data_IF_403210086255
#
_entry.id   IF_403210086255
#
_cell.length_a   1.000
_cell.length_b   1.000
_cell.length_c   1.000
_cell.angle_alpha   90.00
_cell.angle_beta   90.00
_cell.angle_gamma   90.00
#
_symmetry.space_group_name_H-M   'P 1'
#
loop_
_entity.id
_entity.type
_entity.pdbx_description
1 polymer ?
#
# COMPACT_ATOMS: atom_id res chain seq x y z
N UNK A 1 -6.98 32.61 65.71
CA UNK A 1 -7.85 32.01 64.89
C UNK A 1 -7.63 32.92 63.32
N UNK A 2 -7.21 32.08 62.50
CA UNK A 2 -7.32 30.62 61.91
C UNK A 2 -6.65 30.74 60.79
N UNK A 3 -5.91 29.05 60.56
CA UNK A 3 -4.76 29.44 59.79
C UNK A 3 -5.55 28.86 58.56
N UNK A 4 -5.78 29.56 57.03
CA UNK A 4 -6.66 28.86 55.51
C UNK A 4 -5.35 27.74 55.60
N UNK A 5 -6.08 26.00 54.76
CA UNK A 5 -5.22 25.43 54.42
C UNK A 5 -5.38 25.85 52.66
N UNK A 6 -4.15 25.97 52.25
CA UNK A 6 -4.35 25.96 50.93
C UNK A 6 -3.72 24.65 50.10
N UNK A 7 -4.98 24.17 49.96
CA UNK A 7 -5.42 23.30 48.92
C UNK A 7 -4.68 23.44 47.46
N UNK A 8 -3.42 22.20 47.89
CA UNK A 8 -2.56 21.77 46.70
C UNK A 8 -3.81 21.07 45.63
N UNK A 9 -4.10 21.47 44.10
CA UNK A 9 -4.17 20.98 43.22
C UNK A 9 -3.57 20.23 42.21
N UNK A 10 -3.17 18.63 42.28
CA UNK A 10 -3.08 17.75 41.82
C UNK A 10 -3.57 17.71 40.28
N UNK A 11 -2.92 18.72 38.94
CA UNK A 11 -3.05 18.33 37.76
C UNK A 11 -2.73 17.14 37.31
N UNK A 12 -3.71 16.05 37.09
CA UNK A 12 -3.17 14.75 36.50
C UNK A 12 -3.23 15.22 34.91
N UNK A 13 -1.97 15.50 34.29
CA UNK A 13 -1.40 16.06 33.31
C UNK A 13 -1.81 14.38 31.83
N UNK A 14 -3.31 14.42 31.21
CA UNK A 14 -3.08 13.49 30.32
C UNK A 14 -2.60 13.72 28.70
N UNK A 15 -1.69 12.82 28.73
CA UNK A 15 -0.57 12.98 27.65
C UNK A 15 -1.62 11.76 26.70
N UNK A 16 -2.58 13.15 26.09
CA UNK A 16 -3.16 12.48 24.76
C UNK A 16 -2.00 12.18 23.53
N UNK A 17 -1.67 11.00 23.74
CA UNK A 17 -0.98 10.52 22.43
C UNK A 17 -1.92 10.52 21.11
N UNK A 18 -1.48 11.47 20.38
CA UNK A 18 -2.60 11.45 18.90
C UNK A 18 -1.70 10.42 18.54
N UNK A 19 -2.45 9.25 18.21
CA UNK A 19 -1.85 8.38 16.96
C UNK A 19 -1.98 9.24 15.55
N UNK A 20 -1.22 9.59 15.36
CA UNK A 20 -0.42 10.02 13.48
C UNK A 20 -0.74 8.86 12.72
N UNK A 21 -1.72 8.83 11.84
CA UNK A 21 -1.35 8.13 10.58
C UNK A 21 0.40 7.99 10.36
N UNK A 22 0.86 7.31 9.96
CA UNK A 22 1.63 7.05 9.45
C UNK A 22 1.73 7.26 7.69
N UNK A 23 2.48 8.55 7.23
CA UNK A 23 2.82 8.82 5.95
C UNK A 23 3.25 7.59 4.91
N UNK A 24 3.53 6.43 5.55
CA UNK A 24 4.08 5.12 4.65
C UNK A 24 4.03 3.66 5.68
N UNK A 25 3.93 2.97 4.96
CA UNK A 25 4.21 1.62 5.70
C UNK A 25 5.19 0.52 4.57
N UNK A 26 5.51 -0.68 5.25
CA UNK A 26 6.96 -1.19 4.98
C UNK A 26 6.07 -2.75 4.80
N UNK A 27 6.35 -3.27 3.00
CA UNK A 27 5.70 -4.72 2.78
C UNK A 27 6.99 -5.42 2.86
N UNK A 28 6.88 -6.23 3.71
CA UNK A 28 7.57 -7.60 3.77
C UNK A 28 7.52 -9.05 3.27
N UNK A 29 7.82 -9.64 1.81
CA UNK A 29 7.69 -10.81 0.84
C UNK A 29 8.72 -11.64 1.52
N UNK A 30 8.67 -12.87 1.85
CA UNK A 30 9.36 -13.67 2.03
C UNK A 30 9.19 -14.93 1.54
N UNK A 31 9.94 -16.21 1.28
CA UNK A 31 9.35 -17.48 0.56
C UNK A 31 11.06 -18.09 0.91
N UNK A 32 10.87 -19.57 0.75
CA UNK A 32 11.56 -20.71 1.50
C UNK A 32 12.57 -21.69 0.16
N UNK A 33 12.00 -21.11 -1.39
CA UNK A 33 12.67 -21.75 -2.38
C UNK A 33 14.33 -20.92 -2.28
N UNK A 34 15.28 -21.82 -2.44
CA UNK A 34 16.53 -21.28 -3.10
C UNK A 34 16.77 -21.20 -4.80
N UNK A 35 15.61 -21.05 -5.55
CA UNK A 35 15.42 -21.14 -7.18
C UNK A 35 15.40 -19.47 -7.44
N UNK A 36 15.80 -18.84 -8.00
CA UNK A 36 15.11 -17.75 -8.82
C UNK A 36 13.57 -17.64 -9.02
N UNK A 37 13.03 -16.46 -8.74
CA UNK A 37 11.74 -16.66 -9.34
C UNK A 37 11.46 -15.21 -9.87
N UNK A 38 11.64 -15.29 -11.47
CA UNK A 38 11.82 -14.07 -12.33
C UNK A 38 9.90 -13.84 -11.74
N UNK A 39 9.38 -12.34 -11.77
CA UNK A 39 8.31 -11.67 -12.40
C UNK A 39 7.18 -12.34 -11.29
N UNK A 40 7.98 -12.76 -10.02
CA UNK A 40 6.39 -13.12 -8.87
C UNK A 40 5.81 -11.85 -8.37
N UNK A 41 4.68 -12.27 -8.78
CA UNK A 41 3.46 -10.97 -8.54
C UNK A 41 3.04 -11.14 -7.07
N UNK A 42 2.98 -9.78 -6.30
CA UNK A 42 3.16 -9.56 -4.86
C UNK A 42 1.58 -9.18 -4.81
N UNK A 43 0.63 -9.51 -4.36
CA UNK A 43 -0.55 -8.89 -3.96
C UNK A 43 -0.79 -8.68 -2.38
N UNK A 44 -1.08 -7.22 -2.23
CA UNK A 44 -1.58 -6.79 -1.00
C UNK A 44 -2.91 -6.46 -0.83
N UNK A 45 -4.01 -7.23 -0.45
CA UNK A 45 -5.17 -6.76 0.07
C UNK A 45 -5.59 -4.83 0.50
N UNK A 46 -5.92 -4.18 -0.67
CA UNK A 46 -6.52 -2.80 -0.60
C UNK A 46 -6.85 -2.38 0.71
N UNK A 47 -7.66 -3.27 1.52
CA UNK A 47 -8.41 -2.90 2.99
C UNK A 47 -6.86 -2.56 3.91
N UNK A 48 -5.62 -3.31 3.54
CA UNK A 48 -4.48 -3.54 4.67
C UNK A 48 -3.97 -2.37 4.33
N UNK A 49 -4.04 -1.23 2.76
CA UNK A 49 -3.09 -0.62 2.31
C UNK A 49 -3.76 0.70 3.26
N UNK A 50 -5.34 0.65 3.04
CA UNK A 50 -6.11 2.10 3.73
C UNK A 50 -6.41 1.78 5.13
N UNK A 51 -6.12 0.44 5.85
CA UNK A 51 -5.47 0.17 6.92
C UNK A 51 -4.36 0.76 8.03
N UNK A 52 -3.09 1.05 6.66
CA UNK A 52 -1.88 1.24 7.26
C UNK A 52 -1.56 2.79 6.63
N UNK A 53 -2.60 3.27 6.09
CA UNK A 53 -2.63 4.62 4.87
C UNK A 53 -3.34 4.92 4.72
N UNK A 54 -4.83 5.83 5.65
CA UNK A 54 -5.49 6.14 5.72
C UNK A 54 -5.86 7.17 4.35
N UNK A 55 -6.72 6.74 3.81
CA UNK A 55 -7.01 8.65 2.64
C UNK A 55 -6.25 8.07 1.56
N UNK A 56 -5.34 7.29 1.33
CA UNK A 56 -4.44 6.95 0.53
C UNK A 56 -5.27 7.09 -0.85
N UNK A 57 -4.87 7.98 -1.43
CA UNK A 57 -5.49 7.69 -3.10
C UNK A 57 -4.67 6.63 -3.94
N UNK A 58 -5.06 5.78 -5.12
CA UNK A 58 -4.20 4.82 -5.65
C UNK A 58 -3.24 5.47 -6.94
N UNK A 59 -3.59 6.84 -7.15
CA UNK A 59 -2.68 7.13 -8.39
C UNK A 59 -1.72 8.27 -7.48
N UNK A 60 -1.75 8.22 -5.87
CA UNK A 60 -0.93 9.10 -5.21
C UNK A 60 -0.60 8.75 -4.04
N UNK A 61 -0.08 7.52 -4.36
CA UNK A 61 1.20 6.12 -3.75
C UNK A 61 2.18 6.46 -4.25
N UNK A 62 3.38 5.86 -3.89
CA UNK A 62 4.60 5.47 -4.40
C UNK A 62 4.89 4.04 -3.55
N UNK A 63 5.23 2.60 -3.89
CA UNK A 63 6.06 1.86 -4.32
C UNK A 63 7.36 1.97 -4.53
N UNK A 64 8.04 1.98 -3.78
CA UNK A 64 9.78 2.23 -3.46
C UNK A 64 10.15 0.65 -3.08
N UNK A 65 11.30 0.23 -3.80
CA UNK A 65 11.86 -1.06 -3.44
C UNK A 65 12.74 -0.79 -1.93
N UNK A 66 14.07 -1.75 -1.59
CA UNK A 66 14.45 -1.43 -0.73
C UNK A 66 16.14 -0.34 -1.01
N UNK A 67 15.84 -0.52 -2.35
CA UNK A 67 17.26 0.93 -3.06
C UNK A 67 16.45 2.21 -3.14
N UNK A 68 15.44 2.14 -2.73
CA UNK A 68 14.73 3.13 -3.02
C UNK A 68 13.93 3.81 -4.28
N UNK A 69 14.10 2.59 -5.33
CA UNK A 69 13.70 2.93 -6.67
C UNK A 69 12.03 2.89 -6.57
N UNK A 70 11.22 3.87 -7.55
CA UNK A 70 10.17 3.61 -7.74
C UNK A 70 9.42 2.37 -8.40
N UNK A 71 8.72 1.63 -7.95
CA UNK A 71 8.59 0.66 -8.66
C UNK A 71 6.80 0.90 -9.68
N UNK A 72 6.75 0.08 -10.89
CA UNK A 72 5.25 0.16 -11.13
C UNK A 72 4.27 -0.80 -10.20
N UNK A 73 2.84 -0.22 -10.24
CA UNK A 73 2.16 -1.19 -9.51
C UNK A 73 0.77 -1.05 -10.70
N UNK A 74 -0.46 -1.81 -9.49
CA UNK A 74 -1.99 -1.51 -10.52
C UNK A 74 -2.54 -1.86 -9.07
N UNK A 75 -4.11 -1.07 -9.26
CA UNK A 75 -5.07 -1.22 -8.11
C UNK A 75 -6.09 -1.67 -9.06
N UNK A 76 -6.30 -3.27 -8.52
CA UNK A 76 -7.61 -3.75 -8.56
C UNK A 76 -9.06 -3.18 -8.55
N UNK A 77 -9.59 -2.66 -9.45
CA UNK A 77 -11.06 -1.92 -8.96
C UNK A 77 -12.09 -3.75 -9.51
N UNK A 78 -12.67 -3.65 -8.26
CA UNK A 78 -13.67 -4.60 -7.99
C UNK A 78 -15.39 -4.52 -7.69
N UNK A 79 -15.21 -2.68 -7.63
CA UNK A 79 -17.04 -2.65 -7.45
C UNK A 79 -16.88 -1.51 -8.25
N UNK A 80 -16.41 -0.92 -9.57
CA UNK A 80 -16.19 1.09 -9.84
C UNK A 80 -17.52 1.63 -9.75
N UNK A 81 -18.62 1.41 -9.46
CA UNK A 81 -19.86 1.88 -9.05
C UNK A 81 -20.34 2.20 -7.65
N UNK A 82 -19.35 1.56 -6.99
CA UNK A 82 -19.57 2.06 -5.38
C UNK A 82 -19.33 3.30 -5.10
N UNK A 83 -20.05 4.07 -4.25
CA UNK A 83 -19.80 5.06 -3.58
C UNK A 83 -19.34 4.93 -2.08
N UNK A 84 -17.75 5.39 -2.14
CA UNK A 84 -16.74 5.38 -0.50
C UNK A 84 -17.35 6.32 0.14
N UNK A 85 -18.21 6.96 0.78
CA UNK A 85 -18.05 8.10 1.35
C UNK A 85 -17.39 8.19 2.69
N UNK A 86 -16.77 6.93 3.26
CA UNK A 86 -15.78 6.96 4.17
C UNK A 86 -14.23 6.80 4.10
N UNK A 87 -14.09 6.96 2.61
CA UNK A 87 -13.00 6.96 2.11
C UNK A 87 -12.02 5.69 2.00
N UNK A 88 -12.71 4.62 2.88
CA UNK A 88 -12.04 3.70 3.17
C UNK A 88 -12.10 2.15 1.78
N UNK A 89 -12.00 2.74 0.51
CA UNK A 89 -11.25 2.33 -0.61
C UNK A 89 -12.52 1.04 -0.92
N UNK A 90 -13.34 0.96 -0.75
CA UNK A 90 -14.90 -0.26 -0.80
C UNK A 90 -14.88 -0.77 -2.24
N UNK A 91 -14.58 0.11 -3.21
CA UNK A 91 -14.56 0.01 -4.84
C UNK A 91 -13.10 -0.59 -5.22
N UNK A 92 -11.96 -1.00 -4.28
CA UNK A 92 -10.15 -1.62 -4.61
C UNK A 92 -10.70 -2.94 -3.77
N UNK A 93 -9.75 -3.97 -4.94
CA UNK A 93 -9.13 -5.27 -4.24
C UNK A 93 -8.38 -4.97 -3.71
N UNK A 94 -6.59 -5.01 -4.44
CA UNK A 94 -5.14 -5.42 -4.40
C UNK A 94 -4.37 -4.62 -5.07
N UNK A 95 -3.62 -4.21 -4.37
CA UNK A 95 -2.07 -3.86 -4.38
C UNK A 95 -1.47 -4.82 -4.98
N UNK A 96 -0.85 -4.74 -6.12
CA UNK A 96 -0.70 -5.92 -7.29
C UNK A 96 0.72 -5.02 -7.65
N UNK A 97 1.92 -5.37 -7.41
CA UNK A 97 3.42 -5.59 -8.25
C UNK A 97 4.53 -6.87 -8.73
N UNK A 98 5.10 -6.57 -9.09
CA UNK A 98 6.12 -7.47 -9.14
C UNK A 98 7.67 -7.32 -9.01
N UNK A 99 8.33 -8.21 -8.56
CA UNK A 99 9.77 -8.36 -8.08
C UNK A 99 10.16 -9.54 -8.56
N UNK A 100 11.60 -9.76 -9.19
CA UNK A 100 12.68 -10.83 -9.43
C UNK A 100 13.00 -11.16 -8.23
N UNK A 101 13.02 -12.41 -7.78
CA UNK A 101 13.71 -12.97 -6.75
C UNK A 101 14.87 -13.89 -7.13
N UNK A 102 16.35 -12.72 -7.08
CA UNK A 102 17.24 -14.16 -7.39
C UNK A 102 17.47 -15.70 -6.97
N UNK A 103 18.01 -16.56 -7.26
CA UNK A 103 18.49 -17.91 -6.65
C UNK A 103 19.09 -17.45 -5.35
N UNK A 104 18.27 -18.21 -4.36
CA UNK A 104 18.92 -18.09 -2.86
C UNK A 104 18.33 -16.74 -1.92
N UNK A 105 17.80 -15.97 -3.26
CA UNK A 105 17.10 -14.46 -2.51
C UNK A 105 15.58 -14.93 -1.98
N UNK A 106 15.20 -14.76 -0.43
CA UNK A 106 14.41 -15.43 0.34
C UNK A 106 13.24 -14.80 1.07
N UNK A 107 13.74 -13.23 0.81
CA UNK A 107 13.00 -11.87 1.47
C UNK A 107 13.41 -10.68 0.33
N UNK A 108 11.99 -10.07 0.43
CA UNK A 108 12.42 -8.63 -0.01
C UNK A 108 11.53 -7.37 0.79
N UNK A 109 11.90 -6.38 0.72
CA UNK A 109 11.42 -5.74 1.67
C UNK A 109 11.20 -4.04 0.74
N UNK A 110 9.67 -3.47 0.80
CA UNK A 110 9.16 -2.43 -0.31
C UNK A 110 8.41 -1.26 1.11
N UNK A 111 8.76 -0.42 0.24
CA UNK A 111 7.78 1.02 1.42
C UNK A 111 7.02 1.40 0.49
N UNK A 112 5.54 1.92 0.80
CA UNK A 112 4.12 2.71 0.43
C UNK A 112 4.39 3.61 0.96
N UNK A 113 4.21 4.91 0.60
CA UNK A 113 4.24 5.97 1.14
C UNK A 113 3.15 6.87 0.24
N UNK A 114 2.54 8.04 0.55
CA UNK A 114 1.49 9.03 0.00
C UNK A 114 2.80 9.99 -0.92
N UNK A 115 2.13 10.73 -1.69
CA UNK A 115 3.00 11.48 -2.61
C UNK A 115 1.91 12.55 -3.36
N UNK A 116 2.13 13.76 -2.75
CA UNK A 116 1.20 14.84 -3.19
C UNK A 116 1.17 14.74 -4.72
N UNK A 117 2.26 14.31 -5.31
CA UNK A 117 1.93 13.78 -6.90
C UNK A 117 1.01 12.88 -7.30
N UNK A 118 1.15 12.46 -8.61
CA UNK A 118 0.29 11.35 -9.15
C UNK A 118 1.97 10.61 -9.87
N UNK A 119 1.80 8.90 -9.02
CA UNK A 119 2.72 8.11 -9.47
C UNK A 119 3.27 8.31 -11.01
N UNK A 120 4.24 8.33 -11.21
CA UNK A 120 4.63 8.27 -12.68
C UNK A 120 4.28 7.22 -13.97
N UNK A 121 4.28 7.41 -14.99
CA UNK A 121 4.59 6.94 -15.91
C UNK A 121 5.33 5.87 -16.34
N UNK A 122 4.92 4.57 -15.90
CA UNK A 122 6.23 3.44 -16.39
C UNK A 122 6.22 3.05 -18.17
N UNK A 123 7.47 2.73 -18.41
CA UNK A 123 7.21 1.99 -19.77
C UNK A 123 6.31 1.22 -20.19
N UNK A 124 5.38 1.39 -21.45
CA UNK A 124 4.94 0.39 -21.88
C UNK A 124 5.25 -1.08 -22.01
N UNK A 125 5.45 -2.52 -21.28
CA UNK A 125 6.20 -3.96 -21.88
C UNK A 125 5.48 -4.17 -22.28
N UNK A 126 3.77 -4.35 -22.69
CA UNK A 126 3.02 -5.17 -23.35
C UNK A 126 1.79 -3.98 -23.56
N UNK A 127 1.07 -4.58 -24.58
CA UNK A 127 -0.03 -4.67 -24.86
C UNK A 127 -1.26 -5.40 -25.45
N UNK A 128 -2.36 -5.33 -24.90
CA UNK A 128 -3.56 -6.25 -25.52
C UNK A 128 -4.67 -5.28 -26.11
N UNK A 129 -4.97 -6.31 -27.14
CA UNK A 129 -6.58 -6.00 -28.26
C UNK A 129 -7.52 -7.30 -28.09
N UNK A 130 -8.60 -6.50 -27.40
CA UNK A 130 -9.66 -7.84 -27.91
C UNK A 130 -9.90 -7.72 -29.34
N UNK A 131 -9.73 -8.61 -29.73
CA UNK A 131 -9.98 -9.53 -31.27
C UNK A 131 -11.28 -10.28 -31.29
N UNK A 132 -12.66 -9.31 -31.19
CA UNK A 132 -14.44 -9.92 -31.37
C UNK A 132 -14.03 -11.39 -31.89
N UNK A 133 -13.13 -12.03 -33.06
CA UNK A 133 -13.25 -12.96 -33.48
C UNK A 133 -12.30 -14.23 -33.08
N UNK A 134 -11.63 -13.53 -32.07
CA UNK A 134 -10.56 -14.69 -30.97
C UNK A 134 -11.36 -14.57 -30.17
N UNK A 135 -11.81 -15.95 -29.58
CA UNK A 135 -12.60 -16.37 -28.30
C UNK A 135 -11.23 -16.81 -27.41
N UNK A 136 -10.02 -16.79 -27.67
CA UNK A 136 -9.00 -16.99 -26.88
C UNK A 136 -8.95 -16.47 -25.55
N UNK A 137 -8.57 -17.38 -24.31
CA UNK A 137 -8.38 -16.64 -23.32
C UNK A 137 -7.71 -15.73 -23.00
N UNK A 138 -7.80 -14.55 -22.27
CA UNK A 138 -6.49 -13.72 -22.00
C UNK A 138 -6.10 -13.64 -21.17
N UNK A 139 -4.83 -14.24 -20.89
CA UNK A 139 -4.60 -14.59 -19.83
C UNK A 139 -3.27 -13.07 -19.24
N UNK A 140 -2.88 -12.79 -18.22
CA UNK A 140 -2.68 -11.59 -17.66
C UNK A 140 -0.87 -12.22 -17.91
N UNK A 141 -0.08 -11.65 -18.22
CA UNK A 141 1.48 -11.97 -17.94
C UNK A 141 2.13 -10.64 -17.07
#
# INVERSE_FOLDING_TARGET
MKIRPVALAFVAALILRTLTAADQFTITVAHDLAIARPSETVVVPWSQVNAALPGALLQRIALKDAAGHILPYQVTNVAPQAKDPDGVGIAYGELIFQHDFAAGETSAVFTVGQIDTVAPVFPTKTFGRYVPERLDDFGWQ
#
